data_IF_843452328987
#
_entry.id   IF_843452328987
#
_cell.length_a   1.000
_cell.length_b   1.000
_cell.length_c   1.000
_cell.angle_alpha   90.00
_cell.angle_beta   90.00
_cell.angle_gamma   90.00
#
_symmetry.space_group_name_H-M   'P 1'
#
loop_
_entity.id
_entity.type
_entity.pdbx_description
1 polymer ?
#
# COMPACT_ATOMS: atom_id res chain seq x y z
N UNK A 1 -25.04 -14.19 4.01
CA UNK A 1 -24.60 -12.91 4.13
C UNK A 1 -25.12 -12.39 2.78
N UNK A 2 -26.15 -11.20 2.80
CA UNK A 2 -27.23 -10.85 1.97
C UNK A 2 -26.02 -10.53 0.43
N UNK A 3 -25.98 -11.08 -0.74
CA UNK A 3 -25.36 -10.23 -1.85
C UNK A 3 -25.63 -8.98 -2.26
N UNK A 4 -25.47 -7.69 -1.53
CA UNK A 4 -25.92 -5.92 -1.32
C UNK A 4 -25.78 -5.90 -2.86
N UNK A 5 -27.15 -5.11 -3.57
CA UNK A 5 -26.93 -4.37 -4.84
C UNK A 5 -25.42 -3.14 -4.52
N UNK A 6 -24.50 -3.54 -5.29
CA UNK A 6 -23.42 -2.19 -5.51
C UNK A 6 -23.98 -0.62 -5.42
N UNK A 7 -23.68 0.07 -5.13
CA UNK A 7 -23.97 1.50 -5.65
C UNK A 7 -23.00 1.61 -6.30
N UNK A 8 -23.89 3.03 -7.60
CA UNK A 8 -22.85 3.16 -8.80
C UNK A 8 -21.74 3.73 -8.96
N UNK A 9 -21.23 3.90 -7.60
CA UNK A 9 -19.70 4.17 -7.75
C UNK A 9 -18.60 3.31 -7.41
N UNK A 10 -19.75 1.92 -6.54
CA UNK A 10 -18.66 0.60 -6.46
C UNK A 10 -18.97 -0.21 -7.94
N UNK A 11 -19.88 0.10 -8.52
CA UNK A 11 -20.22 -0.42 -9.58
C UNK A 11 -19.01 0.10 -10.91
N UNK A 12 -18.66 1.34 -10.73
CA UNK A 12 -17.51 2.03 -11.42
C UNK A 12 -16.30 1.63 -11.45
N UNK A 13 -16.47 1.26 -9.79
CA UNK A 13 -14.78 0.72 -9.55
C UNK A 13 -14.49 -0.51 -10.12
N UNK A 14 -15.56 -1.15 -9.66
CA UNK A 14 -15.25 -2.80 -10.15
C UNK A 14 -15.33 -3.03 -11.87
N UNK A 15 -15.79 -1.86 -12.78
CA UNK A 15 -15.70 -1.80 -14.13
C UNK A 15 -14.45 -1.57 -14.92
N UNK A 16 -14.00 -0.79 -13.82
CA UNK A 16 -12.55 -0.20 -13.94
C UNK A 16 -11.30 -0.70 -13.77
N UNK A 17 -11.61 -1.06 -12.26
CA UNK A 17 -10.21 -2.26 -11.70
C UNK A 17 -10.80 -3.90 -11.66
N UNK A 18 -11.45 -4.22 -11.79
CA UNK A 18 -12.09 -5.55 -12.26
C UNK A 18 -11.22 -6.06 -13.57
N UNK A 19 -11.11 -8.07 -12.93
CA UNK A 19 -10.78 -8.46 -14.16
C UNK A 19 -11.79 -8.39 -15.13
N UNK A 20 -11.18 -7.96 -16.30
CA UNK A 20 -11.96 -7.97 -17.21
C UNK A 20 -12.65 -9.52 -17.33
N UNK A 21 -13.60 -9.29 -18.42
CA UNK A 21 -14.49 -10.71 -19.17
C UNK A 21 -13.37 -11.51 -20.16
N UNK A 22 -13.10 -12.51 -19.74
CA UNK A 22 -12.12 -13.57 -20.96
C UNK A 22 -10.72 -13.27 -20.80
N UNK A 23 -10.64 -12.48 -19.46
CA UNK A 23 -8.90 -12.35 -19.24
C UNK A 23 -8.04 -13.63 -18.88
N UNK A 24 -6.86 -13.90 -19.36
CA UNK A 24 -6.37 -15.11 -19.63
C UNK A 24 -4.80 -14.35 -19.19
N UNK A 25 -4.03 -15.33 -18.44
CA UNK A 25 -2.40 -14.94 -17.50
C UNK A 25 -1.74 -14.85 -19.08
N UNK A 26 -0.58 -14.16 -18.79
CA UNK A 26 0.43 -14.01 -19.86
C UNK A 26 0.50 -15.69 -19.87
N UNK A 27 0.99 -15.80 -21.35
CA UNK A 27 1.76 -17.46 -21.74
C UNK A 27 2.92 -17.26 -20.63
N UNK A 28 3.32 -18.40 -19.92
CA UNK A 28 4.93 -18.91 -19.44
C UNK A 28 5.92 -18.82 -20.19
N UNK A 29 6.21 -19.00 -21.63
CA UNK A 29 6.91 -18.87 -22.60
C UNK A 29 7.44 -16.80 -22.48
N UNK A 30 5.90 -15.62 -22.04
CA UNK A 30 6.38 -14.53 -22.26
C UNK A 30 7.09 -14.20 -20.80
N UNK A 31 6.91 -14.75 -19.83
CA UNK A 31 7.32 -14.75 -18.45
C UNK A 31 8.75 -15.10 -18.41
N UNK A 32 9.20 -16.11 -18.82
CA UNK A 32 10.26 -16.96 -19.55
C UNK A 32 11.28 -16.06 -20.37
N UNK A 33 10.72 -15.96 -21.43
CA UNK A 33 11.66 -14.44 -21.96
C UNK A 33 11.68 -13.16 -21.51
N UNK A 34 11.18 -12.88 -20.61
CA UNK A 34 11.48 -11.31 -19.34
C UNK A 34 12.44 -12.02 -18.31
N UNK A 35 12.15 -12.75 -18.26
CA UNK A 35 13.11 -13.02 -17.13
C UNK A 35 15.07 -13.14 -17.54
N UNK A 36 14.41 -14.05 -18.79
CA UNK A 36 15.84 -14.39 -19.48
C UNK A 36 16.60 -12.65 -20.10
N UNK A 37 15.59 -12.31 -20.26
CA UNK A 37 16.17 -10.85 -20.70
C UNK A 37 16.91 -9.54 -19.51
N UNK A 38 16.10 -9.89 -18.45
CA UNK A 38 16.79 -9.41 -16.95
C UNK A 38 17.72 -10.18 -16.76
N UNK A 39 18.05 -11.05 -16.65
CA UNK A 39 19.29 -11.74 -16.29
C UNK A 39 20.30 -11.56 -17.58
N UNK A 40 20.11 -11.75 -18.17
CA UNK A 40 21.29 -11.01 -19.01
C UNK A 40 21.81 -10.21 -18.98
N UNK A 41 20.86 -8.76 -18.99
CA UNK A 41 20.94 -7.17 -18.89
C UNK A 41 21.52 -6.87 -18.11
N UNK A 42 21.20 -7.55 -16.15
CA UNK A 42 21.70 -7.27 -15.41
C UNK A 42 23.05 -8.26 -14.61
N UNK A 43 23.21 -9.09 -15.35
CA UNK A 43 24.39 -9.82 -14.89
C UNK A 43 26.01 -9.54 -14.85
N UNK A 44 25.91 -8.26 -15.44
CA UNK A 44 27.55 -7.05 -15.35
C UNK A 44 27.35 -6.76 -14.34
N UNK A 45 26.32 -6.37 -13.09
CA UNK A 45 25.98 -5.94 -11.90
C UNK A 45 25.96 -6.91 -10.78
N UNK A 46 25.87 -8.35 -11.18
CA UNK A 46 26.30 -9.36 -10.07
C UNK A 46 27.05 -9.50 -9.32
N UNK A 47 29.04 -9.11 -9.88
CA UNK A 47 29.79 -8.77 -9.00
C UNK A 47 29.74 -7.76 -8.08
N UNK A 48 28.75 -6.61 -8.33
CA UNK A 48 28.47 -5.37 -7.56
C UNK A 48 27.77 -5.67 -6.05
N UNK A 49 26.87 -6.73 -6.07
CA UNK A 49 25.99 -7.23 -5.21
C UNK A 49 26.24 -8.34 -4.71
N UNK A 50 26.40 -7.99 -2.91
CA UNK A 50 27.18 -9.24 -1.94
C UNK A 50 25.93 -9.32 -0.51
N UNK A 51 25.54 -10.30 -0.22
CA UNK A 51 24.98 -10.41 0.92
C UNK A 51 24.98 -9.41 2.16
N UNK A 52 26.31 -8.36 2.00
CA UNK A 52 26.51 -7.57 2.83
C UNK A 52 26.13 -6.22 2.17
N UNK A 53 26.23 -5.93 0.92
CA UNK A 53 25.29 -4.99 0.27
C UNK A 53 23.91 -5.73 -0.67
N UNK A 54 23.01 -5.89 -0.75
CA UNK A 54 21.80 -6.39 -1.25
C UNK A 54 20.83 -4.68 -2.32
N UNK A 55 21.04 -5.74 -3.16
CA UNK A 55 20.10 -4.75 -3.92
C UNK A 55 18.36 -4.45 -3.56
N UNK A 56 18.30 -3.48 -2.62
CA UNK A 56 16.66 -2.91 -2.76
C UNK A 56 16.22 -2.45 -3.79
N UNK A 57 15.15 -2.91 -4.18
CA UNK A 57 14.58 -2.49 -5.40
C UNK A 57 12.48 -1.97 -5.53
N UNK A 58 12.48 -1.03 -5.15
CA UNK A 58 11.42 -0.39 -4.45
C UNK A 58 10.62 -0.32 -6.43
N UNK A 59 9.07 -0.15 -6.17
CA UNK A 59 8.35 0.58 -7.29
C UNK A 59 8.76 2.01 -7.27
N UNK A 60 8.45 2.66 -6.23
CA UNK A 60 9.51 4.10 -5.67
C UNK A 60 10.32 4.68 -6.51
N UNK A 61 11.33 3.84 -5.61
CA UNK A 61 12.77 3.72 -6.65
C UNK A 61 12.77 3.93 -7.84
N UNK A 62 11.91 2.93 -8.84
CA UNK A 62 12.02 3.02 -10.45
C UNK A 62 11.23 4.06 -10.88
N UNK A 63 10.25 4.89 -10.39
CA UNK A 63 9.10 5.73 -10.56
C UNK A 63 10.30 6.86 -10.61
N UNK A 64 11.02 7.12 -9.73
CA UNK A 64 11.18 8.52 -9.42
C UNK A 64 12.62 8.48 -10.17
N UNK A 65 13.81 7.21 -10.55
CA UNK A 65 14.85 7.18 -11.40
C UNK A 65 14.40 7.52 -12.58
N UNK A 66 12.95 6.87 -13.01
CA UNK A 66 12.55 7.12 -14.27
C UNK A 66 12.01 8.72 -14.95
N UNK A 67 11.53 9.29 -14.01
CA UNK A 67 11.00 10.82 -13.52
C UNK A 67 12.30 11.34 -14.22
N UNK A 68 13.47 11.54 -13.07
CA UNK A 68 14.26 12.21 -12.97
C UNK A 68 15.16 11.54 -12.28
N UNK A 69 16.96 11.42 -13.02
CA UNK A 69 17.56 10.47 -12.15
C UNK A 69 18.39 11.38 -11.31
N UNK A 70 18.97 12.79 -11.67
CA UNK A 70 19.50 13.59 -10.54
C UNK A 70 18.13 13.82 -9.57
N UNK A 71 16.79 13.98 -9.15
CA UNK A 71 16.05 14.22 -8.23
C UNK A 71 16.12 13.26 -7.03
N UNK A 72 16.12 11.88 -8.08
CA UNK A 72 16.35 9.82 -7.36
C UNK A 72 17.68 10.40 -6.49
N UNK A 73 19.04 11.00 -7.31
CA UNK A 73 20.09 10.42 -6.42
C UNK A 73 19.82 11.75 -5.25
N UNK A 74 19.37 13.10 -5.51
CA UNK A 74 19.44 13.73 -4.11
C UNK A 74 18.08 13.75 -3.31
N UNK A 75 17.31 12.36 -3.54
CA UNK A 75 16.13 11.93 -2.50
C UNK A 75 16.51 10.61 -1.34
N UNK A 76 17.80 10.23 -2.05
CA UNK A 76 18.38 8.55 -1.52
C UNK A 76 18.11 8.98 -0.18
N UNK A 77 18.56 9.72 1.07
CA UNK A 77 18.91 9.99 2.06
C UNK A 77 17.88 10.83 2.51
N UNK A 78 16.41 11.56 2.05
CA UNK A 78 15.67 12.75 2.55
C UNK A 78 14.46 12.29 3.07
N UNK A 79 14.19 10.86 3.19
CA UNK A 79 12.54 10.87 3.59
C UNK A 79 12.62 11.63 5.00
N UNK A 80 11.42 11.80 5.22
CA UNK A 80 10.44 12.48 6.49
C UNK A 80 9.03 12.13 6.31
N UNK A 81 8.70 11.85 7.61
CA UNK A 81 7.26 12.05 7.89
C UNK A 81 6.70 13.27 7.49
N UNK A 82 5.30 13.43 6.77
CA UNK A 82 4.71 14.66 6.83
C UNK A 82 3.04 14.11 7.38
N UNK A 83 2.50 15.10 7.78
CA UNK A 83 0.69 14.47 7.73
C UNK A 83 0.35 14.39 6.56
N UNK A 84 1.28 14.81 5.46
CA UNK A 84 0.02 13.98 3.66
C UNK A 84 1.03 13.19 4.04
N UNK A 85 1.77 12.38 4.35
CA UNK A 85 2.25 11.10 3.51
C UNK A 85 1.52 10.25 4.88
N UNK A 86 1.39 10.67 5.36
CA UNK A 86 0.93 9.72 7.18
C UNK A 86 -0.82 9.35 6.93
N UNK A 87 -1.34 10.15 6.40
CA UNK A 87 -2.93 9.93 6.28
C UNK A 87 -2.92 8.94 4.90
N UNK A 88 -2.35 8.15 4.31
CA UNK A 88 -2.08 7.62 3.72
C UNK A 88 -1.68 6.33 4.33
N UNK A 89 -0.47 6.48 4.93
CA UNK A 89 -0.35 5.02 6.07
C UNK A 89 -1.62 5.05 7.00
N UNK A 90 -2.15 5.71 8.01
CA UNK A 90 -3.14 5.52 8.64
C UNK A 90 -4.46 4.91 7.82
N UNK A 91 -4.84 5.51 6.73
CA UNK A 91 -6.01 4.89 6.27
C UNK A 91 -5.93 3.34 5.94
N UNK A 92 -4.47 3.09 4.88
CA UNK A 92 -4.65 1.63 4.68
C UNK A 92 -4.25 0.78 5.94
N UNK A 93 -4.01 1.01 7.12
CA UNK A 93 -3.73 0.59 8.17
C UNK A 93 -5.60 0.33 9.04
N UNK A 94 -6.55 1.61 8.71
CA UNK A 94 -7.68 0.99 8.93
C UNK A 94 -8.14 0.16 7.91
N UNK A 95 -7.75 0.56 6.86
CA UNK A 95 -8.37 -0.41 5.53
C UNK A 95 -7.90 -2.33 5.88
N UNK A 96 -6.67 -2.41 6.77
CA UNK A 96 -5.76 -3.43 7.11
C UNK A 96 -6.89 -4.16 8.35
N UNK A 97 -7.38 -3.31 9.04
CA UNK A 97 -8.11 -3.62 10.64
C UNK A 97 -9.72 -4.30 9.96
N UNK A 98 -10.24 -3.58 8.78
CA UNK A 98 -11.61 -3.23 9.10
C UNK A 98 -11.87 -5.07 8.28
N UNK A 99 -10.74 -5.34 7.43
CA UNK A 99 -11.03 -7.17 6.95
C UNK A 99 -11.28 -8.00 8.11
N UNK A 100 -10.47 -7.86 9.07
CA UNK A 100 -11.05 -8.78 10.32
C UNK A 100 -12.08 -8.00 11.56
N UNK A 101 -12.15 -6.69 11.50
CA UNK A 101 -12.95 -5.98 12.29
C UNK A 101 -13.86 -6.84 12.80
N UNK A 102 -14.68 -6.61 14.11
CA UNK A 102 -15.76 -7.33 14.48
C UNK A 102 -16.94 -6.55 15.00
N UNK A 103 -17.98 -6.62 14.56
CA UNK A 103 -19.06 -5.60 14.65
C UNK A 103 -19.33 -4.49 13.65
N UNK A 104 -20.20 -3.50 13.95
CA UNK A 104 -20.36 -2.36 13.32
C UNK A 104 -18.90 -1.61 12.48
N UNK A 105 -19.03 -1.14 11.70
CA UNK A 105 -17.34 -0.60 11.24
C UNK A 105 -18.08 0.82 11.42
N UNK A 106 -17.40 2.10 11.78
CA UNK A 106 -17.40 3.23 12.24
C UNK A 106 -15.87 4.18 11.66
N UNK A 107 -15.87 4.64 10.73
CA UNK A 107 -14.34 5.15 9.81
C UNK A 107 -13.83 5.93 10.92
N UNK A 108 -14.97 6.18 11.88
CA UNK A 108 -13.92 7.47 13.16
C UNK A 108 -13.01 6.43 14.11
N UNK A 109 -13.66 5.18 14.56
CA UNK A 109 -12.96 4.51 15.17
C UNK A 109 -11.79 3.30 14.79
N UNK A 110 -12.23 2.87 13.37
CA UNK A 110 -10.84 1.97 12.93
C UNK A 110 -9.79 3.05 12.69
N UNK A 111 -9.95 4.23 12.01
CA UNK A 111 -8.81 5.20 12.21
C UNK A 111 -8.31 5.86 13.29
N UNK A 112 -9.02 5.45 14.15
CA UNK A 112 -8.61 5.99 15.53
C UNK A 112 -7.90 4.84 16.35
N UNK A 113 -8.31 3.39 16.06
CA UNK A 113 -7.30 2.21 16.08
C UNK A 113 -5.99 2.17 15.56
N UNK A 114 -6.43 2.29 14.05
CA UNK A 114 -4.85 2.31 13.04
C UNK A 114 -4.03 3.75 13.64
N UNK A 115 -4.45 4.79 14.23
CA UNK A 115 -3.51 5.56 14.66
C UNK A 115 -2.59 5.05 16.07
N UNK A 116 -3.26 4.49 16.66
CA UNK A 116 -3.27 3.68 17.71
C UNK A 116 -1.43 2.65 17.38
N UNK A 117 -2.30 1.64 16.77
CA UNK A 117 -1.32 0.67 16.18
C UNK A 117 -0.14 1.19 15.46
N UNK A 118 -0.10 2.51 14.95
CA UNK A 118 0.85 3.22 14.31
C UNK A 118 1.90 3.76 15.09
N UNK A 119 1.28 3.98 15.97
CA UNK A 119 1.99 5.06 17.28
C UNK A 119 2.91 3.77 17.80
N UNK A 120 2.23 2.49 18.21
CA UNK A 120 3.15 1.54 19.21
C UNK A 120 3.96 0.51 18.00
N UNK A 121 4.07 0.94 16.92
CA UNK A 121 4.53 0.43 16.14
C UNK A 121 6.54 0.62 16.68
N UNK A 122 7.33 -0.43 16.92
CA UNK A 122 8.98 -0.10 16.98
C UNK A 122 9.13 -0.41 16.13
N UNK A 123 9.25 -0.55 14.81
CA UNK A 123 10.14 -0.52 13.51
C UNK A 123 10.17 1.01 12.71
N UNK A 124 10.22 0.69 11.80
CA UNK A 124 10.85 2.07 11.19
C UNK A 124 9.96 2.82 10.51
N UNK A 125 8.67 2.94 10.92
CA UNK A 125 7.85 2.94 10.85
C UNK A 125 6.92 4.67 11.34
N UNK A 126 6.08 5.14 11.00
CA UNK A 126 5.60 6.26 11.37
C UNK A 126 5.60 6.97 13.05
N UNK A 127 5.95 5.73 13.87
CA UNK A 127 5.56 6.05 15.20
C UNK A 127 6.14 7.18 16.55
N UNK A 128 7.25 7.25 16.13
CA UNK A 128 7.59 8.66 16.78
C UNK A 128 7.58 9.97 16.22
N UNK A 129 7.34 10.28 14.90
CA UNK A 129 6.22 11.16 14.28
C UNK A 129 5.11 11.11 14.72
N UNK A 130 4.14 10.06 15.05
CA UNK A 130 2.71 10.79 15.58
C UNK A 130 3.05 11.14 16.84
N UNK A 131 3.88 10.22 17.98
CA UNK A 131 4.41 10.63 19.20
C UNK A 131 4.42 12.31 19.29
N UNK A 132 5.11 13.11 18.55
CA UNK A 132 5.82 13.96 18.15
C UNK A 132 4.35 15.21 18.09
N UNK A 133 3.13 14.92 17.48
CA UNK A 133 2.30 15.37 16.87
C UNK A 133 1.53 16.33 18.13
N UNK A 134 1.22 17.75 17.97
CA UNK A 134 0.81 18.54 18.67
C UNK A 134 -0.80 17.73 18.72
N UNK A 135 -1.90 18.55 19.66
CA UNK A 135 -3.42 18.00 19.40
C UNK A 135 -3.85 18.85 18.29
N UNK A 136 -3.48 19.65 18.28
CA UNK A 136 -3.70 20.16 16.27
C UNK A 136 -3.29 19.31 15.51
N UNK A 137 -2.20 18.93 15.03
CA UNK A 137 -1.83 18.04 14.26
C UNK A 137 -2.65 16.78 14.20
N UNK A 138 -2.86 16.41 15.19
CA UNK A 138 -3.20 14.74 15.15
C UNK A 138 -5.03 14.77 15.31
N UNK A 139 -5.69 16.38 15.75
CA UNK A 139 -7.24 16.15 14.91
C UNK A 139 -6.76 16.44 13.47
N UNK A 140 -6.04 17.48 13.12
CA UNK A 140 -6.16 17.38 11.46
C UNK A 140 -5.69 16.27 10.47
N UNK A 141 -4.86 15.13 10.98
CA UNK A 141 -4.33 13.59 10.65
C UNK A 141 -5.65 12.89 10.29
N UNK A 142 -6.14 12.74 11.81
CA UNK A 142 -7.23 11.80 12.18
C UNK A 142 -8.28 12.43 10.98
N UNK A 143 -8.63 13.91 10.98
CA UNK A 143 -9.66 14.13 10.26
C UNK A 143 -9.46 13.78 8.51
N UNK A 144 -8.57 13.59 8.21
CA UNK A 144 -7.88 13.73 6.85
C UNK A 144 -8.08 11.91 6.39
N UNK A 145 -7.44 11.29 7.51
CA UNK A 145 -7.80 9.18 7.29
C UNK A 145 -8.87 9.15 7.28
N UNK A 146 -9.69 10.07 8.02
CA UNK A 146 -11.60 9.73 8.35
C UNK A 146 -12.22 9.95 7.14
N UNK A 147 -11.74 11.12 5.86
CA UNK A 147 -12.07 11.15 5.03
C UNK A 147 -11.78 10.20 3.99
N UNK A 148 -10.75 10.48 4.08
CA UNK A 148 -9.98 9.08 3.04
C UNK A 148 -10.49 7.95 2.70
N UNK A 149 -10.75 6.85 4.55
CA UNK A 149 -11.60 5.90 4.97
C UNK A 149 -13.08 6.20 4.46
N UNK A 150 -14.05 6.71 4.56
CA UNK A 150 -15.03 6.95 4.12
C UNK A 150 -15.53 6.70 3.11
N UNK A 151 -14.82 7.70 2.58
CA UNK A 151 -14.77 7.69 1.03
C UNK A 151 -14.15 5.91 0.20
N UNK A 152 -13.40 5.31 0.91
CA UNK A 152 -12.94 4.38 0.83
C UNK A 152 -14.30 3.03 0.69
N UNK A 153 -14.77 3.22 2.01
CA UNK A 153 -16.20 2.28 2.43
C UNK A 153 -16.96 2.91 1.15
N UNK A 154 -17.72 4.02 0.78
CA UNK A 154 -18.79 4.57 -0.18
C UNK A 154 -18.21 4.08 -1.46
N UNK A 155 -16.94 3.92 -2.09
CA UNK A 155 -16.55 3.84 -3.11
C UNK A 155 -16.20 2.61 -3.52
N UNK A 156 -15.29 1.99 -2.90
CA UNK A 156 -14.98 0.46 -3.01
C UNK A 156 -16.08 -0.66 -2.77
N UNK A 157 -15.80 -1.66 -3.74
CA UNK A 157 -16.81 -2.59 -3.39
C UNK A 157 -16.49 -3.75 -2.05
N UNK A 158 -17.74 -4.19 -1.50
CA UNK A 158 -17.32 -4.67 -0.31
C UNK A 158 -17.01 -5.74 -0.57
N UNK A 159 -15.72 -6.13 0.49
CA UNK A 159 -14.82 -7.37 0.53
C UNK A 159 -15.87 -8.46 1.00
N UNK A 160 -15.56 -9.65 0.13
CA UNK A 160 -16.77 -10.76 0.43
C UNK A 160 -15.50 -11.67 1.17
N UNK A 161 -15.88 -12.53 2.11
CA UNK A 161 -14.76 -13.24 3.26
C UNK A 161 -14.86 -14.21 2.44
N UNK A 162 -15.78 -14.66 1.32
CA UNK A 162 -15.12 -15.83 0.44
C UNK A 162 -14.15 -15.60 -0.73
N UNK A 163 -13.56 -14.45 -0.41
CA UNK A 163 -12.34 -13.87 -1.33
C UNK A 163 -10.83 -14.07 -0.22
N UNK A 164 -11.07 -14.16 0.84
CA UNK A 164 -9.91 -14.56 1.63
C UNK A 164 -9.23 -13.51 1.25
N UNK A 165 -9.22 -12.53 1.43
CA UNK A 165 -8.60 -11.38 1.36
C UNK A 165 -7.41 -11.29 2.39
N UNK A 166 -6.11 -11.21 2.08
CA UNK A 166 -4.41 -11.50 2.98
C UNK A 166 -3.94 -10.12 2.52
N UNK A 167 -4.08 -9.19 4.06
CA UNK A 167 -2.96 -8.13 3.80
C UNK A 167 -1.80 -8.68 4.12
N UNK A 168 -0.55 -7.42 3.25
CA UNK A 168 0.76 -8.10 3.03
C UNK A 168 1.26 -8.85 3.71
N UNK A 169 1.31 -10.22 2.85
CA UNK A 169 2.38 -11.31 3.06
C UNK A 169 4.05 -10.93 2.60
N UNK A 170 4.83 -11.24 3.43
CA UNK A 170 6.03 -11.28 3.26
C UNK A 170 6.55 -12.56 2.25
N UNK A 171 6.44 -11.85 1.13
CA UNK A 171 7.55 -12.91 0.05
C UNK A 171 8.45 -12.82 0.18
N UNK A 172 9.34 -13.91 1.02
CA UNK A 172 10.27 -14.03 0.70
C UNK A 172 11.03 -15.38 -0.80
N UNK A 173 12.05 -14.52 -1.78
CA UNK A 173 12.36 -15.38 -2.57
C UNK A 173 13.25 -15.91 -2.23
N UNK A 174 13.61 -17.04 -1.81
CA UNK A 174 14.63 -17.62 -1.17
C UNK A 174 15.63 -18.20 -2.48
#
# INVERSE_FOLDING_TARGET
>A
MSNKELNPMQQSVVEVLGKPAGWVPLPLTVVEAVREQLETALAPLAAKLSPDQPLFISKGSLNTVHGCEAHFMASLNSFEWTISNLRGTVMHKAVELSINWRGPVEPADLVDEALTRLEDEESRGPSEFIAKLSAGERAQLRSYAVDLYTKFEESFPPLKASWRPVTESSARVG
#
